data_IF_376521326965
#
_entry.id   IF_376521326965
#
_cell.length_a   1.000
_cell.length_b   1.000
_cell.length_c   1.000
_cell.angle_alpha   90.00
_cell.angle_beta   90.00
_cell.angle_gamma   90.00
#
_symmetry.space_group_name_H-M   'P 1'
#
loop_
_entity.id
_entity.type
_entity.pdbx_description
1 polymer ?
#
# COMPACT_ATOMS: atom_id res chain seq x y z
N UNK A 1 -0.94 19.10 -2.74
CA UNK A 1 -1.46 20.17 -1.60
C UNK A 1 -1.94 21.33 -1.34
N UNK A 2 -1.03 22.09 -1.52
CA UNK A 2 -1.01 23.29 -1.57
C UNK A 2 -1.90 24.38 -2.65
N UNK A 3 -2.95 23.84 -3.30
CA UNK A 3 -3.80 24.07 -4.14
C UNK A 3 -4.72 23.51 -3.91
N UNK A 4 -4.74 22.63 -2.72
CA UNK A 4 -6.10 22.06 -2.30
C UNK A 4 -7.08 22.81 -1.96
N UNK A 5 -8.62 22.50 -2.17
CA UNK A 5 -9.98 23.18 -1.99
C UNK A 5 -9.75 22.82 0.06
N UNK A 6 -9.74 24.20 0.41
CA UNK A 6 -9.18 24.09 1.37
C UNK A 6 -10.15 25.16 2.83
N UNK A 7 -11.79 25.14 1.83
CA UNK A 7 -12.98 25.26 2.66
C UNK A 7 -13.44 25.04 3.98
N UNK A 8 -13.48 25.94 4.94
CA UNK A 8 -13.72 25.39 6.23
C UNK A 8 -13.01 24.42 7.28
N UNK A 9 -11.51 24.80 6.79
CA UNK A 9 -9.89 23.98 7.75
C UNK A 9 -9.31 24.85 7.21
N UNK A 10 -8.02 25.09 8.59
CA UNK A 10 -6.60 25.20 8.12
C UNK A 10 -5.79 23.95 8.01
N UNK A 11 -4.74 23.93 7.15
CA UNK A 11 -3.63 23.45 6.72
C UNK A 11 -2.60 23.33 7.19
N UNK A 12 -1.68 23.07 7.81
CA UNK A 12 -0.15 23.36 7.78
C UNK A 12 0.72 21.80 7.00
N UNK A 13 1.50 22.24 5.95
CA UNK A 13 2.47 21.39 5.30
C UNK A 13 3.91 21.06 6.10
N UNK A 14 4.37 20.06 6.65
CA UNK A 14 5.40 19.84 6.92
C UNK A 14 6.24 18.51 6.68
N UNK A 15 7.19 19.40 5.76
CA UNK A 15 7.96 18.21 5.15
C UNK A 15 9.29 17.64 5.88
N UNK A 16 9.58 16.22 6.05
CA UNK A 16 11.13 16.44 6.41
C UNK A 16 12.19 15.96 4.97
N UNK A 17 12.80 16.19 4.93
CA UNK A 17 14.25 16.24 4.50
C UNK A 17 14.91 15.47 5.10
N UNK A 18 14.81 14.17 4.63
CA UNK A 18 15.60 13.04 5.57
C UNK A 18 17.47 13.22 4.77
N UNK A 19 18.02 13.82 4.94
CA UNK A 19 19.32 14.40 4.47
C UNK A 19 19.60 13.91 2.77
N UNK A 20 18.49 14.72 1.78
CA UNK A 20 18.88 14.46 0.75
C UNK A 20 19.88 15.02 0.16
N UNK A 21 20.85 14.05 -0.94
CA UNK A 21 21.80 14.69 -1.56
C UNK A 21 21.80 15.53 -2.93
N UNK A 22 20.56 15.69 -3.03
CA UNK A 22 19.74 16.33 -4.43
C UNK A 22 19.60 17.87 -4.00
N UNK A 23 18.88 18.52 -4.82
CA UNK A 23 17.70 20.34 -4.61
C UNK A 23 16.78 19.86 -3.79
N UNK A 24 16.40 19.16 -3.33
CA UNK A 24 14.96 18.28 -2.43
C UNK A 24 14.63 19.47 -1.43
N UNK A 25 15.39 19.88 -0.68
CA UNK A 25 16.04 20.63 0.72
C UNK A 25 15.57 22.44 0.10
N UNK A 26 16.52 22.49 -0.81
CA UNK A 26 16.49 23.98 -1.32
C UNK A 26 15.16 24.28 -2.09
N UNK A 27 14.74 23.56 -3.03
CA UNK A 27 13.32 23.43 -3.30
C UNK A 27 11.93 23.50 -2.00
N UNK A 28 12.15 22.51 -1.47
CA UNK A 28 11.25 22.93 -0.32
C UNK A 28 11.29 24.44 0.82
N UNK A 29 12.45 24.55 1.01
CA UNK A 29 12.82 25.81 1.38
C UNK A 29 12.11 26.56 0.68
N UNK A 30 12.20 26.85 -0.96
CA UNK A 30 12.14 28.04 -1.83
C UNK A 30 10.39 28.14 -2.02
N UNK A 31 9.87 27.16 -1.23
CA UNK A 31 8.22 26.99 -1.71
C UNK A 31 8.48 27.77 -0.09
N UNK A 32 8.35 27.22 0.95
CA UNK A 32 8.37 27.64 2.63
C UNK A 32 8.92 29.39 2.36
N UNK A 33 9.96 30.02 1.81
CA UNK A 33 10.19 30.87 1.57
C UNK A 33 8.66 31.78 1.11
N UNK A 34 7.62 31.75 0.33
CA UNK A 34 6.77 31.59 -0.07
C UNK A 34 5.00 30.93 0.25
N UNK A 35 5.22 30.73 0.97
CA UNK A 35 3.57 29.64 1.66
C UNK A 35 4.00 29.58 3.09
N UNK A 36 3.72 30.66 3.58
CA UNK A 36 4.04 30.66 5.49
C UNK A 36 2.96 28.96 6.06
N UNK A 37 2.08 28.49 5.20
CA UNK A 37 1.94 27.00 5.39
C UNK A 37 2.86 25.62 5.44
N UNK A 38 3.88 25.80 4.59
CA UNK A 38 4.90 25.01 4.87
C UNK A 38 6.01 25.18 5.47
N UNK A 39 6.51 23.93 6.21
CA UNK A 39 7.78 24.02 6.84
C UNK A 39 8.45 22.44 6.57
N UNK A 40 10.07 23.36 5.99
CA UNK A 40 11.24 22.06 6.55
C UNK A 40 11.19 21.88 7.19
N UNK A 41 11.58 20.33 7.60
CA UNK A 41 12.48 20.16 8.89
C UNK A 41 13.47 18.95 8.56
N UNK A 42 14.54 19.36 8.90
CA UNK A 42 15.79 18.49 8.43
C UNK A 42 15.98 17.10 9.58
N UNK A 43 16.23 16.11 8.31
CA UNK A 43 16.57 14.44 9.23
C UNK A 43 17.83 14.70 10.12
N UNK A 44 17.79 13.90 11.07
CA UNK A 44 18.21 13.72 12.21
C UNK A 44 19.02 12.29 12.17
N UNK A 45 20.29 11.94 12.95
CA UNK A 45 20.59 10.77 12.57
C UNK A 45 19.51 9.71 13.11
N UNK A 46 19.82 8.40 12.76
CA UNK A 46 17.90 7.31 12.88
C UNK A 46 18.75 6.91 14.09
N UNK A 47 17.84 7.06 14.99
CA UNK A 47 18.02 5.91 15.90
C UNK A 47 18.02 4.28 15.92
N UNK A 48 18.54 3.93 16.74
CA UNK A 48 18.62 2.53 17.01
C UNK A 48 17.44 1.89 17.28
N UNK A 49 17.12 0.73 16.35
CA UNK A 49 15.73 0.11 16.44
C UNK A 49 14.46 0.92 15.51
N UNK A 50 14.84 2.09 14.90
CA UNK A 50 13.88 2.80 14.02
C UNK A 50 13.84 2.48 12.39
N UNK A 51 12.97 1.92 12.18
CA UNK A 51 12.84 2.37 10.67
C UNK A 51 12.45 3.69 9.96
N UNK A 52 13.87 4.06 8.92
CA UNK A 52 13.78 5.38 8.64
C UNK A 52 12.20 6.18 8.45
N UNK A 53 11.32 5.68 7.53
CA UNK A 53 10.57 6.19 7.69
C UNK A 53 9.59 6.24 8.97
N UNK A 54 9.37 5.37 9.41
CA UNK A 54 8.04 5.55 10.75
C UNK A 54 9.46 6.82 11.80
N UNK A 55 10.49 6.82 11.39
CA UNK A 55 10.95 8.21 12.19
C UNK A 55 10.73 9.18 12.07
N UNK A 56 10.77 9.32 10.47
CA UNK A 56 10.40 10.69 9.80
C UNK A 56 9.26 11.40 10.33
N UNK A 57 7.92 10.35 9.94
CA UNK A 57 6.51 10.77 10.53
C UNK A 57 6.50 10.74 12.18
N UNK A 58 7.50 10.09 12.91
CA UNK A 58 7.28 10.87 14.48
C UNK A 58 7.48 11.77 14.73
N UNK A 59 8.77 12.35 13.99
CA UNK A 59 9.31 13.39 14.14
C UNK A 59 8.62 14.35 13.26
N UNK A 60 7.84 14.68 12.48
CA UNK A 60 6.69 15.25 11.87
C UNK A 60 5.87 15.53 12.59
N UNK A 61 5.09 14.37 13.67
CA UNK A 61 3.78 14.59 14.54
C UNK A 61 4.37 15.06 15.97
N UNK A 62 5.65 15.16 16.19
CA UNK A 62 5.59 16.01 17.30
C UNK A 62 5.81 17.39 16.93
N UNK A 63 6.18 17.90 15.41
CA UNK A 63 6.22 19.64 15.09
C UNK A 63 4.55 19.70 14.87
N UNK A 64 3.59 18.76 14.11
CA UNK A 64 2.49 18.94 14.03
C UNK A 64 1.35 19.63 14.90
N UNK A 65 0.36 21.13 14.55
CA UNK A 65 -0.27 21.29 15.64
C UNK A 65 -2.08 20.79 15.09
N UNK A 66 -1.76 20.41 14.21
CA UNK A 66 -3.38 20.00 13.88
C UNK A 66 -3.78 19.02 14.33
N UNK A 67 -4.98 18.83 14.39
CA UNK A 67 -6.56 17.53 15.00
C UNK A 67 -6.23 16.61 14.34
N UNK A 68 -6.15 16.73 13.06
CA UNK A 68 -5.98 15.71 11.75
C UNK A 68 -4.71 15.88 11.75
N UNK A 69 -3.76 14.13 10.94
CA UNK A 69 -2.40 13.98 10.71
C UNK A 69 -3.07 13.62 9.43
N UNK A 70 -2.80 13.85 8.47
CA UNK A 70 -2.39 13.84 6.47
C UNK A 70 -0.78 12.96 6.69
N UNK A 71 -0.79 11.59 6.68
CA UNK A 71 0.77 10.90 5.72
C UNK A 71 0.34 10.88 4.16
N UNK A 72 1.07 11.82 3.90
CA UNK A 72 0.99 11.23 2.34
C UNK A 72 2.74 11.19 1.53
N UNK A 73 2.98 9.99 1.02
CA UNK A 73 3.96 9.83 0.15
C UNK A 73 4.74 11.55 -0.82
N UNK A 74 5.60 11.55 -0.92
CA UNK A 74 6.07 12.78 -1.81
C UNK A 74 5.43 12.18 -3.21
N UNK A 75 5.63 11.16 -3.96
CA UNK A 75 5.12 10.83 -5.11
C UNK A 75 3.68 10.69 -5.21
N UNK A 76 2.79 10.95 -4.39
CA UNK A 76 1.42 10.55 -4.17
C UNK A 76 0.85 12.22 -4.65
N UNK A 77 0.19 12.36 -5.60
CA UNK A 77 -0.43 13.52 -6.70
C UNK A 77 -2.10 13.65 -5.90
N UNK A 78 -2.01 15.00 -5.63
CA UNK A 78 -3.47 14.78 -4.82
C UNK A 78 -4.62 15.85 -5.76
N UNK A 79 -5.68 15.55 -6.02
CA UNK A 79 -6.59 16.49 -6.80
C UNK A 79 -6.76 17.39 -5.74
N UNK A 80 -7.73 18.59 -5.89
CA UNK A 80 -7.97 19.85 -4.93
C UNK A 80 -8.83 19.36 -4.11
N UNK A 81 -9.76 18.08 -4.08
CA UNK A 81 -10.81 17.75 -3.70
C UNK A 81 -10.41 16.85 -2.56
N UNK A 82 -9.44 16.14 -2.64
CA UNK A 82 -8.50 14.92 -1.68
C UNK A 82 -8.48 15.14 -0.79
N UNK A 83 -8.36 16.33 -0.17
CA UNK A 83 -7.95 16.64 1.21
C UNK A 83 -9.20 16.88 1.87
N UNK A 84 -10.31 17.96 1.57
CA UNK A 84 -11.37 17.42 1.81
C UNK A 84 -12.57 16.22 2.07
N UNK A 85 -12.64 15.76 0.91
CA UNK A 85 -13.02 14.23 0.95
C UNK A 85 -13.02 13.80 2.09
N UNK A 86 -11.60 13.28 2.33
CA UNK A 86 -10.77 12.50 3.34
C UNK A 86 -10.97 12.51 4.95
N UNK A 87 -11.21 13.84 5.03
CA UNK A 87 -11.06 14.66 6.35
C UNK A 87 -12.90 14.56 6.82
N UNK A 88 -13.92 14.75 5.70
CA UNK A 88 -15.09 14.89 5.94
C UNK A 88 -15.46 13.49 6.20
N UNK A 89 -14.66 12.00 5.50
CA UNK A 89 -14.91 10.59 5.46
C UNK A 89 -14.24 10.57 7.09
N UNK A 90 -13.33 10.97 7.95
CA UNK A 90 -12.83 11.19 8.85
C UNK A 90 -13.70 11.23 10.17
N UNK A 91 -14.32 12.61 9.68
CA UNK A 91 -15.21 13.49 10.85
C UNK A 91 -16.29 12.72 10.74
N UNK A 92 -17.03 12.06 10.01
CA UNK A 92 -18.17 10.85 9.86
C UNK A 92 -17.91 10.16 10.90
N UNK A 93 -16.72 9.27 10.98
CA UNK A 93 -16.43 8.33 11.77
C UNK A 93 -15.89 8.94 13.23
N UNK A 94 -16.22 10.12 13.46
CA UNK A 94 -15.48 10.50 14.82
C UNK A 94 -14.36 10.35 15.04
N UNK A 95 -13.28 10.41 14.24
CA UNK A 95 -12.01 10.00 14.38
C UNK A 95 -11.71 8.54 14.04
N UNK A 96 -10.44 8.54 14.75
CA UNK A 96 -9.97 7.15 13.88
C UNK A 96 -9.16 7.35 12.85
N UNK A 97 -8.76 6.11 11.88
CA UNK A 97 -7.61 6.48 10.86
C UNK A 97 -8.40 6.24 9.54
N UNK A 98 -8.69 7.14 8.29
CA UNK A 98 -8.89 6.88 7.02
C UNK A 98 -7.64 6.59 6.62
N UNK A 99 -7.73 5.64 5.35
CA UNK A 99 -6.42 5.46 4.30
C UNK A 99 -7.36 4.61 2.91
N UNK A 100 -6.86 5.40 2.07
CA UNK A 100 -7.52 4.72 0.49
C UNK A 100 -6.02 4.13 -0.43
N UNK A 101 -5.87 3.06 -1.47
CA UNK A 101 -5.09 3.17 -2.16
C UNK A 101 -5.04 4.34 -3.58
N UNK A 102 -4.24 5.39 -3.51
CA UNK A 102 -4.30 5.75 -5.02
C UNK A 102 -4.26 5.10 -6.61
N UNK A 103 -4.67 5.44 -6.85
CA UNK A 103 -4.91 4.80 -8.50
C UNK A 103 -3.17 5.03 -9.20
N UNK A 104 -3.11 3.99 -8.80
CA UNK A 104 -1.77 3.58 -9.67
C UNK A 104 -1.45 3.34 -11.02
N UNK A 105 -0.49 4.51 -10.94
CA UNK A 105 0.09 4.53 -12.78
C UNK A 105 0.83 3.72 -13.14
N UNK A 106 0.39 2.85 -13.96
CA UNK A 106 1.37 2.09 -14.68
C UNK A 106 1.72 2.11 -16.22
N UNK A 107 2.95 2.19 -16.27
CA UNK A 107 3.64 2.30 -18.05
C UNK A 107 4.23 1.10 -18.58
N UNK A 108 5.21 0.55 -17.64
CA UNK A 108 5.95 -0.64 -18.05
C UNK A 108 4.88 -1.55 -17.86
N UNK A 109 5.49 -2.76 -18.72
CA UNK A 109 4.52 -4.18 -18.75
C UNK A 109 4.49 -4.85 -16.70
N UNK A 110 5.20 -4.77 -16.87
CA UNK A 110 5.81 -5.49 -14.88
C UNK A 110 4.72 -4.61 -14.19
N UNK A 111 5.02 -3.67 -14.20
CA UNK A 111 4.48 -2.78 -13.40
C UNK A 111 3.00 -2.42 -13.49
N UNK A 112 1.94 -3.12 -15.08
CA UNK A 112 0.88 -3.33 -15.31
C UNK A 112 0.27 -4.46 -14.86
N UNK A 113 1.21 -6.02 -14.67
CA UNK A 113 0.92 -7.21 -14.42
C UNK A 113 0.93 -7.39 -12.80
N UNK A 114 2.08 -6.75 -12.21
CA UNK A 114 2.37 -6.78 -10.25
C UNK A 114 1.30 -5.72 -9.96
N UNK A 115 1.58 -4.42 -10.62
CA UNK A 115 0.89 -3.21 -9.25
C UNK A 115 -0.33 -3.38 -9.07
N UNK A 116 -1.05 -3.34 -10.08
CA UNK A 116 -2.34 -4.04 -9.74
C UNK A 116 -2.84 -4.73 -8.76
N UNK A 117 -1.92 -5.89 -8.74
CA UNK A 117 -2.29 -7.57 -8.13
C UNK A 117 -1.97 -6.80 -6.68
N UNK A 118 -1.57 -6.05 -6.19
CA UNK A 118 -1.68 -5.37 -4.17
C UNK A 118 -3.69 -5.09 -4.18
N UNK A 119 -3.78 -4.27 -5.18
CA UNK A 119 -5.63 -4.36 -4.92
C UNK A 119 -6.70 -5.50 -4.64
N UNK A 120 -5.71 -6.27 -6.23
CA UNK A 120 -6.49 -7.79 -6.31
C UNK A 120 -6.33 -8.47 -4.67
N UNK A 121 -4.91 -8.62 -4.10
CA UNK A 121 -4.56 -9.27 -2.79
C UNK A 121 -5.91 -9.02 -1.72
N UNK A 122 -6.54 -7.41 -1.52
CA UNK A 122 -6.95 -6.76 -0.72
C UNK A 122 -8.58 -7.18 -0.91
N UNK A 123 -9.06 -6.73 -1.75
CA UNK A 123 -10.32 -7.50 -2.55
C UNK A 123 -10.72 -9.12 -2.17
N UNK A 124 -9.52 -10.09 -2.71
CA UNK A 124 -9.95 -11.17 -3.12
C UNK A 124 -10.22 -11.67 -1.98
N UNK A 125 -9.50 -11.45 -0.55
CA UNK A 125 -8.99 -12.09 0.86
C UNK A 125 -9.23 -11.18 1.37
N UNK A 126 -9.55 -10.41 1.73
CA UNK A 126 -10.00 -9.29 2.89
C UNK A 126 -11.98 -9.31 2.73
N UNK A 127 -12.64 -9.28 3.19
CA UNK A 127 -13.79 -8.88 3.89
C UNK A 127 -13.51 -7.36 3.96
N UNK A 128 -13.51 -6.30 2.78
CA UNK A 128 -13.73 -4.79 3.41
C UNK A 128 -14.68 -4.49 4.01
N UNK A 129 -16.18 -4.70 4.12
CA UNK A 129 -16.82 -4.34 4.97
C UNK A 129 -16.29 -4.67 6.56
N UNK A 130 -15.83 -5.64 6.71
CA UNK A 130 -15.48 -5.55 8.44
C UNK A 130 -14.03 -5.04 8.50
N UNK A 131 -13.59 -4.17 7.77
CA UNK A 131 -12.88 -3.10 8.31
C UNK A 131 -12.95 -2.22 8.94
N UNK A 132 -14.62 -1.51 8.56
CA UNK A 132 -14.97 -0.65 9.35
C UNK A 132 -16.01 -1.12 10.38
N UNK A 133 -16.77 -2.20 10.12
CA UNK A 133 -17.61 -2.79 11.52
C UNK A 133 -16.67 -3.99 12.12
N UNK A 134 -15.59 -4.43 12.23
CA UNK A 134 -15.03 -5.12 13.09
C UNK A 134 -14.18 -4.20 14.25
N UNK A 135 -14.19 -4.36 15.49
CA UNK A 135 -12.71 -3.70 16.06
C UNK A 135 -11.41 -4.91 16.00
N UNK A 136 -11.68 -6.16 15.71
CA UNK A 136 -9.83 -7.05 15.61
C UNK A 136 -9.52 -6.62 14.52
N UNK A 137 -7.78 -6.42 15.09
CA UNK A 137 -6.90 -6.12 13.65
C UNK A 137 -6.43 -7.06 12.82
N UNK A 138 -7.71 -8.24 12.50
CA UNK A 138 -7.43 -8.69 11.41
C UNK A 138 -8.00 -8.29 10.30
N UNK A 139 -8.94 -7.61 10.62
CA UNK A 139 -9.58 -6.92 9.46
C UNK A 139 -8.73 -5.14 9.07
N UNK A 140 -7.93 -5.11 8.81
CA UNK A 140 -7.25 -3.90 8.31
C UNK A 140 -6.67 -4.02 6.43
N UNK A 141 -6.87 -2.48 6.19
CA UNK A 141 -5.82 -2.74 4.89
C UNK A 141 -5.52 -1.14 4.73
N UNK A 142 -4.97 -1.17 4.95
CA UNK A 142 -3.66 0.30 5.01
C UNK A 142 -2.81 0.66 4.04
N UNK A 143 -2.39 1.81 3.12
CA UNK A 143 -1.67 2.23 2.76
C UNK A 143 -0.50 3.37 3.11
N UNK A 144 0.67 3.34 3.27
CA UNK A 144 1.50 4.57 3.96
C UNK A 144 1.86 5.63 2.50
N UNK A 145 1.25 5.74 1.64
CA UNK A 145 0.83 6.44 0.80
C UNK A 145 0.04 7.83 0.59
N UNK A 146 -0.90 7.08 1.53
CA UNK A 146 -2.33 8.27 2.01
C UNK A 146 -3.05 7.97 2.94
N UNK A 147 -2.80 8.50 4.19
CA UNK A 147 -3.46 8.28 4.89
C UNK A 147 -3.43 8.98 6.22
N UNK A 148 -4.63 9.61 6.91
CA UNK A 148 -5.44 10.35 7.61
C UNK A 148 -5.82 10.01 9.19
N UNK A 149 -5.05 10.51 9.86
CA UNK A 149 -5.46 10.16 11.36
C UNK A 149 -5.74 11.08 12.37
N UNK A 150 -6.96 10.90 13.46
CA UNK A 150 -7.14 11.81 14.16
C UNK A 150 -6.27 11.94 15.37
N UNK A 151 -5.40 12.82 15.53
CA UNK A 151 -4.45 13.02 16.85
C UNK A 151 -4.67 12.32 18.09
N UNK A 152 -6.40 12.18 18.71
CA UNK A 152 -6.61 11.13 19.85
C UNK A 152 -5.90 9.75 19.37
N UNK A 153 -6.46 9.55 18.58
CA UNK A 153 -6.21 7.70 17.88
C UNK A 153 -4.54 7.91 17.15
N UNK A 154 -4.44 8.34 16.64
CA UNK A 154 -2.80 8.45 16.93
C UNK A 154 -1.86 8.55 18.42
N UNK A 155 -2.19 9.24 19.38
CA UNK A 155 -1.68 9.32 20.60
C UNK A 155 -2.35 8.38 21.11
N UNK A 156 -3.47 7.51 21.23
CA UNK A 156 -4.02 6.54 21.67
C UNK A 156 -3.50 4.60 21.20
N UNK A 157 -2.90 5.21 19.90
CA UNK A 157 -1.93 3.95 19.50
C UNK A 157 -0.20 4.07 19.57
N UNK A 158 -0.24 4.97 20.42
CA UNK A 158 1.10 5.03 20.70
C UNK A 158 1.94 5.75 19.50
N UNK A 159 1.08 5.60 18.23
CA UNK A 159 1.86 6.26 17.28
C UNK A 159 2.90 5.93 16.28
N UNK A 160 3.67 6.35 15.38
CA UNK A 160 4.69 5.62 14.84
C UNK A 160 6.11 5.16 15.71
N UNK A 161 5.93 5.74 17.16
CA UNK A 161 6.79 4.99 17.87
C UNK A 161 6.42 3.48 18.60
N UNK A 162 5.05 3.11 18.48
CA UNK A 162 4.83 1.83 18.91
C UNK A 162 4.98 0.66 17.92
N UNK A 163 5.11 1.30 16.35
CA UNK A 163 6.02 0.26 15.51
C UNK A 163 7.08 0.78 14.97
N UNK A 164 7.90 1.47 15.71
CA UNK A 164 9.12 2.21 15.26
C UNK A 164 10.38 1.16 14.85
N UNK A 165 10.21 -0.24 14.62
CA UNK A 165 10.94 -1.22 13.90
C UNK A 165 10.37 -2.17 12.98
N UNK A 166 8.92 -1.55 12.73
CA UNK A 166 8.09 -2.30 11.48
C UNK A 166 8.43 -1.77 9.84
N UNK A 167 8.70 -3.00 9.35
CA UNK A 167 8.82 -2.53 8.10
C UNK A 167 6.94 -2.05 7.23
N UNK A 168 6.94 -3.03 7.69
CA UNK A 168 4.88 -2.49 6.68
C UNK A 168 4.01 -1.64 8.10
N UNK A 169 4.92 -0.33 8.22
CA UNK A 169 4.77 0.90 8.90
C UNK A 169 2.63 0.92 9.13
N UNK A 170 2.33 0.89 8.14
CA UNK A 170 0.68 1.60 7.93
C UNK A 170 -0.10 0.19 8.05
N UNK A 171 0.20 -0.78 7.98
CA UNK A 171 -0.64 -1.71 7.92
C UNK A 171 -0.63 -1.95 10.15
N UNK A 172 0.72 -1.97 10.67
CA UNK A 172 0.89 -1.61 11.88
C UNK A 172 0.63 -0.69 13.04
N UNK A 173 -0.10 0.49 12.23
CA UNK A 173 -0.20 1.91 12.51
C UNK A 173 -1.84 1.56 12.36
N UNK A 174 -2.64 0.79 11.83
CA UNK A 174 -3.85 0.57 11.26
C UNK A 174 -4.02 -0.80 12.57
N UNK A 175 -3.22 -1.53 12.61
CA UNK A 175 -3.43 -2.77 13.65
C UNK A 175 -3.34 -1.78 15.21
N UNK A 176 -2.17 -0.70 15.52
CA UNK A 176 -2.58 -0.03 16.62
C UNK A 176 -3.78 0.39 16.92
N UNK A 177 -4.01 1.38 15.96
CA UNK A 177 -5.32 1.80 15.82
C UNK A 177 -6.52 1.33 16.16
N UNK A 178 -6.80 0.08 16.07
CA UNK A 178 -7.78 -0.71 15.98
C UNK A 178 -7.59 -1.28 17.39
N UNK A 179 -6.41 -1.65 17.91
CA UNK A 179 -6.15 -2.29 19.51
C UNK A 179 -6.36 -1.18 20.58
N UNK A 180 -5.89 0.35 20.44
CA UNK A 180 -6.48 0.91 21.24
C UNK A 180 -8.38 1.34 21.18
N UNK A 181 -9.09 0.63 20.33
CA UNK A 181 -10.36 0.95 20.18
C UNK A 181 -10.95 1.98 19.18
N UNK A 182 -10.11 2.99 18.58
CA UNK A 182 -10.26 3.22 17.50
C UNK A 182 -10.56 2.89 16.25
N UNK A 183 -11.62 3.62 15.63
CA UNK A 183 -12.03 2.75 14.17
C UNK A 183 -10.68 3.10 13.29
N UNK A 184 -11.36 2.18 11.99
CA UNK A 184 -10.53 2.42 10.99
C UNK A 184 -11.12 2.28 9.39
N UNK A 185 -10.89 3.15 8.53
CA UNK A 185 -11.68 3.01 7.64
C UNK A 185 -10.84 2.77 6.38
N UNK A 186 -11.15 2.27 5.31
CA UNK A 186 -10.59 2.15 3.79
C UNK A 186 -11.64 2.56 3.25
N UNK A 187 -11.57 4.18 1.97
CA UNK A 187 -12.19 4.41 1.49
C UNK A 187 -11.51 4.62 0.17
N UNK A 188 -12.40 5.01 -0.81
CA UNK A 188 -11.74 5.06 -2.43
C UNK A 188 -11.52 6.39 -2.25
N UNK A 189 -10.11 6.71 -2.85
CA UNK A 189 -9.38 7.64 -3.07
C UNK A 189 -8.56 7.45 -4.25
N UNK A 190 -9.23 6.90 -5.56
CA UNK A 190 -8.52 6.52 -6.66
C UNK A 190 -8.77 7.52 -7.67
N UNK A 191 -9.90 8.05 -7.79
CA UNK A 191 -10.41 9.60 -8.55
C UNK A 191 -9.57 10.42 -8.07
N UNK A 192 -9.42 10.47 -6.48
CA UNK A 192 -8.46 11.70 -6.11
C UNK A 192 -7.07 11.93 -5.88
N UNK A 193 -6.73 11.33 -6.15
CA UNK A 193 -5.11 10.29 -5.54
C UNK A 193 -4.90 9.42 -6.45
N UNK A 194 -3.56 9.84 -7.28
CA UNK A 194 -2.42 8.93 -7.95
C UNK A 194 -1.14 8.64 -7.73
N UNK A 195 -0.29 7.56 -7.82
CA UNK A 195 0.84 8.06 -7.44
C UNK A 195 1.71 6.72 -9.14
N UNK A 196 2.97 7.10 -9.11
CA UNK A 196 3.39 6.07 -9.87
C UNK A 196 4.99 5.67 -9.09
N UNK A 197 4.59 4.70 -8.17
CA UNK A 197 5.10 3.85 -6.82
C UNK A 197 6.77 3.20 -7.62
N UNK A 198 6.92 2.98 -8.48
CA UNK A 198 7.68 1.93 -9.51
C UNK A 198 8.00 2.44 -10.99
N UNK A 199 9.17 2.96 -11.61
CA UNK A 199 9.43 3.46 -12.95
C UNK A 199 9.82 2.27 -13.90
N UNK A 200 10.02 1.28 -12.86
CA UNK A 200 10.57 -0.31 -14.04
C UNK A 200 10.52 -1.63 -13.36
N UNK A 201 10.78 -2.49 -14.02
CA UNK A 201 10.14 -3.44 -13.68
C UNK A 201 11.12 -4.20 -12.82
N UNK A 202 12.17 -3.65 -12.55
CA UNK A 202 13.60 -3.99 -11.84
C UNK A 202 13.14 -3.47 -10.00
N UNK A 203 12.64 -2.38 -10.02
CA UNK A 203 12.09 -1.55 -8.90
C UNK A 203 10.67 -1.96 -8.51
N UNK A 204 9.88 -2.90 -9.59
CA UNK A 204 8.07 -3.34 -8.74
C UNK A 204 9.18 -4.63 -8.47
N UNK A 205 9.97 -5.44 -9.26
CA UNK A 205 10.41 -6.80 -8.49
C UNK A 205 10.72 -6.51 -7.51
N UNK A 206 12.20 -5.75 -6.85
CA UNK A 206 13.07 -5.29 -5.80
C UNK A 206 12.03 -5.09 -4.58
N UNK A 207 10.87 -4.14 -4.83
CA UNK A 207 9.81 -3.17 -4.00
C UNK A 207 8.86 -4.35 -3.63
N UNK A 208 8.34 -5.55 -4.51
CA UNK A 208 7.44 -6.18 -4.09
C UNK A 208 8.20 -7.91 -2.94
N UNK A 209 9.27 -7.83 -3.69
CA UNK A 209 10.14 -9.07 -2.80
C UNK A 209 10.77 -8.57 -1.50
N UNK A 210 10.89 -7.31 -1.37
CA UNK A 210 11.11 -6.90 -0.16
C UNK A 210 9.54 -7.31 1.09
N UNK A 211 8.65 -6.57 0.63
CA UNK A 211 7.62 -6.59 1.31
C UNK A 211 6.76 -8.06 1.24
N UNK A 212 6.73 -8.95 0.62
CA UNK A 212 5.31 -10.28 0.43
C UNK A 212 5.99 -11.01 1.45
N UNK A 213 7.20 -11.68 1.92
CA UNK A 213 7.46 -12.20 3.24
C UNK A 213 7.12 -11.61 4.26
N UNK A 214 7.91 -10.23 4.65
CA UNK A 214 7.16 -9.63 6.03
C UNK A 214 6.14 -9.08 5.98
N UNK A 215 5.43 -8.84 5.19
CA UNK A 215 4.24 -8.95 5.07
C UNK A 215 3.08 -9.85 5.53
N UNK A 216 3.67 -11.15 5.17
CA UNK A 216 3.34 -12.19 6.00
C UNK A 216 4.11 -12.52 7.35
N UNK A 217 4.57 -12.17 8.08
CA UNK A 217 5.03 -11.84 9.68
C UNK A 217 6.25 -12.73 9.32
N UNK A 218 6.81 -12.89 8.21
CA UNK A 218 7.79 -13.84 8.00
C UNK A 218 7.60 -15.45 8.40
N UNK A 219 6.43 -15.93 7.73
CA UNK A 219 5.32 -16.92 8.51
C UNK A 219 5.89 -18.13 7.13
N UNK A 220 6.22 -18.96 6.90
CA UNK A 220 6.72 -19.65 5.58
C UNK A 220 5.63 -20.56 5.31
N UNK A 221 4.40 -21.08 5.99
CA UNK A 221 3.34 -21.81 5.87
C UNK A 221 2.10 -20.51 5.42
N UNK A 222 2.73 -19.66 5.51
CA UNK A 222 1.36 -18.76 4.99
C UNK A 222 2.11 -18.32 4.00
N UNK A 223 3.20 -17.76 3.67
CA UNK A 223 3.29 -17.78 2.24
C UNK A 223 3.28 -18.46 0.96
N UNK A 224 4.28 -20.15 1.89
CA UNK A 224 4.15 -21.26 0.38
C UNK A 224 2.70 -21.75 0.27
N UNK A 225 1.82 -21.78 1.29
CA UNK A 225 0.15 -22.24 1.90
C UNK A 225 -0.41 -20.93 0.69
N UNK A 226 0.06 -19.26 0.56
CA UNK A 226 -0.98 -18.68 -0.49
C UNK A 226 -0.28 -18.79 -1.92
N UNK A 227 0.57 -18.91 -1.85
CA UNK A 227 1.81 -18.83 -3.29
C UNK A 227 0.82 -20.77 -3.96
N UNK A 228 0.85 -21.41 -2.92
CA UNK A 228 0.44 -22.73 -3.59
C UNK A 228 -1.68 -22.68 -3.98
N UNK A 229 -1.79 -21.63 -2.93
CA UNK A 229 -3.61 -21.36 -3.04
C UNK A 229 -3.33 -20.86 -4.79
N UNK A 230 -3.05 -19.85 -5.10
CA UNK A 230 -2.53 -18.99 -6.11
C UNK A 230 -2.29 -20.09 -7.26
N UNK A 231 -1.14 -21.00 -7.45
CA UNK A 231 -0.68 -21.80 -8.26
C UNK A 231 -2.29 -22.62 -8.24
N UNK A 232 -3.03 -23.35 -7.93
CA UNK A 232 -3.95 -24.15 -7.88
C UNK A 232 -5.33 -23.03 -8.51
N UNK A 233 -5.55 -21.96 -8.05
CA UNK A 233 -6.56 -20.94 -8.37
C UNK A 233 -6.42 -20.32 -9.72
N UNK A 234 -5.43 -20.49 -10.29
CA UNK A 234 -5.44 -19.06 -11.36
C UNK A 234 -4.08 -19.75 -11.96
N UNK A 235 -3.25 -20.81 -11.66
CA UNK A 235 -2.35 -21.26 -12.95
C UNK A 235 -2.67 -22.64 -13.43
N UNK A 236 -3.47 -23.26 -12.69
CA UNK A 236 -3.67 -24.86 -12.80
C UNK A 236 -5.02 -24.70 -13.73
N UNK A 237 -6.04 -24.03 -13.39
CA UNK A 237 -6.93 -23.50 -14.69
C UNK A 237 -6.89 -23.97 -16.49
N UNK A 238 -6.14 -22.62 -16.36
CA UNK A 238 -5.58 -22.28 -17.40
C UNK A 238 -4.34 -23.45 -18.57
N UNK A 239 -3.68 -23.91 -17.55
CA UNK A 239 -2.73 -24.66 -17.93
C UNK A 239 -3.73 -25.96 -18.36
N UNK A 240 -4.63 -26.55 -17.54
CA UNK A 240 -5.83 -27.05 -17.62
C UNK A 240 -6.65 -27.23 -19.02
N UNK A 241 -7.04 -26.23 -19.04
CA UNK A 241 -7.58 -25.71 -20.32
C UNK A 241 -6.89 -25.93 -21.63
N UNK A 242 -5.72 -25.37 -21.89
CA UNK A 242 -4.04 -25.84 -22.40
C UNK A 242 -4.32 -27.02 -23.32
N UNK A 243 -4.43 -27.93 -21.80
CA UNK A 243 -4.12 -29.64 -21.87
C UNK A 243 -5.11 -30.85 -22.58
N UNK A 244 -6.38 -29.78 -22.15
CA UNK A 244 -7.54 -30.34 -22.07
C UNK A 244 -7.80 -30.27 -23.85
N UNK A 245 -7.79 -28.80 -24.45
CA UNK A 245 -7.82 -28.74 -25.99
C UNK A 245 -7.02 -29.65 -26.82
N UNK A 246 -5.20 -30.04 -25.97
CA UNK A 246 -4.36 -30.84 -26.61
C UNK A 246 -4.45 -32.12 -26.78
N UNK A 247 -5.11 -32.36 -25.53
CA UNK A 247 -5.73 -34.17 -25.34
C UNK A 247 -6.88 -34.38 -25.71
N UNK A 248 -8.04 -33.41 -26.83
CA UNK A 248 -9.15 -33.75 -26.70
C UNK A 248 -10.47 -34.57 -25.39
N UNK A 249 -9.79 -33.49 -23.82
CA UNK A 249 -10.82 -34.06 -23.03
C UNK A 249 -11.81 -33.20 -22.63
N UNK A 250 -13.35 -33.09 -22.59
CA UNK A 250 -14.13 -32.46 -22.62
C UNK A 250 -14.13 -32.29 -21.40
N UNK A 251 -13.84 -32.59 -20.19
CA UNK A 251 -14.14 -32.29 -18.78
C UNK A 251 -12.78 -31.34 -18.55
N UNK A 252 -11.47 -31.83 -18.71
CA UNK A 252 -10.68 -30.60 -18.78
C UNK A 252 -10.51 -29.15 -19.28
N UNK A 253 -11.07 -29.04 -20.83
CA UNK A 253 -11.49 -28.20 -21.42
C UNK A 253 -12.54 -27.69 -20.49
N UNK A 254 -13.69 -28.09 -19.92
CA UNK A 254 -14.83 -27.12 -19.37
C UNK A 254 -14.41 -26.79 -18.05
N UNK A 255 -13.63 -27.37 -16.93
CA UNK A 255 -12.88 -27.12 -15.89
C UNK A 255 -12.19 -26.06 -15.68
N UNK A 256 -11.51 -26.30 -16.79
CA UNK A 256 -9.85 -25.42 -17.45
C UNK A 256 -10.58 -23.50 -17.41
N UNK A 257 -11.65 -23.65 -18.77
CA UNK A 257 -12.06 -22.59 -19.21
C UNK A 257 -12.81 -21.56 -17.90
N UNK A 258 -14.02 -22.44 -17.15
CA UNK A 258 -14.57 -22.37 -16.20
C UNK A 258 -13.67 -21.45 -15.17
N UNK A 259 -12.67 -22.28 -14.81
CA UNK A 259 -11.86 -21.38 -13.34
C UNK A 259 -10.59 -20.43 -13.84
N UNK A 260 -10.34 -20.45 -15.54
CA UNK A 260 -10.39 -19.05 -15.86
C UNK A 260 -10.66 -17.93 -16.05
N UNK A 261 -11.74 -18.47 -16.44
CA UNK A 261 -13.05 -17.29 -16.42
C UNK A 261 -13.37 -16.72 -15.27
N UNK A 262 -13.70 -17.35 -13.78
CA UNK A 262 -13.69 -16.87 -12.88
C UNK A 262 -12.40 -16.37 -12.12
N UNK A 263 -11.34 -16.70 -12.55
CA UNK A 263 -10.25 -15.86 -11.80
C UNK A 263 -10.42 -14.69 -13.01
N UNK A 264 -10.13 -14.51 -14.01
CA UNK A 264 -10.37 -13.04 -14.75
C UNK A 264 -11.58 -12.00 -14.36
N UNK A 265 -12.79 -12.50 -14.10
CA UNK A 265 -13.95 -12.11 -13.05
C UNK A 265 -13.55 -11.52 -11.93
N UNK A 266 -12.85 -12.24 -11.23
CA UNK A 266 -12.14 -11.92 -9.72
C UNK A 266 -11.07 -10.50 -9.87
N UNK A 267 -10.28 -10.86 -10.80
CA UNK A 267 -9.42 -9.50 -11.07
C UNK A 267 -9.86 -8.64 -11.88
N UNK A 268 -10.91 -9.16 -12.92
CA UNK A 268 -12.04 -7.35 -13.20
C UNK A 268 -12.68 -6.53 -12.06
N UNK A 269 -13.04 -7.60 -10.76
CA UNK A 269 -13.90 -6.60 -9.97
C UNK A 269 -13.03 -5.65 -9.08
N UNK A 270 -11.39 -5.85 -9.02
CA UNK A 270 -9.98 -6.07 -8.11
C UNK A 270 -9.87 -4.65 -8.99
N UNK A 271 -9.79 -4.94 -10.47
CA UNK A 271 -9.15 -3.61 -11.39
C UNK A 271 -10.09 -2.41 -11.50
N UNK A 272 -11.61 -2.80 -11.52
CA UNK A 272 -12.37 -1.51 -11.27
C UNK A 272 -12.44 -0.71 -10.28
N UNK A 273 -12.31 -2.02 -9.02
CA UNK A 273 -11.80 -0.96 -7.88
C UNK A 273 -10.73 0.10 -7.62
N UNK A 274 -9.60 -0.38 -7.87
CA UNK A 274 -8.13 0.57 -8.83
C UNK A 274 -8.35 1.04 -9.57
N UNK A 275 -9.52 1.65 -10.65
CA UNK A 275 -9.09 2.40 -11.90
C UNK A 275 -8.76 1.90 -12.87
N UNK A 276 -8.78 0.47 -12.76
CA UNK A 276 -7.30 0.11 -13.72
C UNK A 276 -8.31 -0.47 -15.10
N UNK A 277 -7.24 -0.37 -16.23
CA UNK A 277 -8.12 -0.98 -17.67
C UNK A 277 -8.78 -2.63 -17.66
N UNK A 278 -9.79 -2.29 -17.79
CA UNK A 278 -10.67 -3.68 -18.04
C UNK A 278 -9.94 -4.88 -18.62
N UNK A 279 -8.94 -5.25 -19.50
CA UNK A 279 -8.34 -5.61 -20.56
C UNK A 279 -7.28 -6.18 -19.40
N UNK A 280 -6.71 -5.71 -18.16
CA UNK A 280 -5.50 -6.00 -17.73
C UNK A 280 -6.42 -7.60 -16.82
N UNK A 281 -6.94 -8.04 -16.78
CA UNK A 281 -7.99 -8.95 -16.06
C UNK A 281 -7.83 -9.99 -17.14
N UNK A 282 -7.85 -9.71 -18.45
CA UNK A 282 -7.35 -11.35 -19.00
C UNK A 282 -6.48 -11.05 -18.96
N UNK A 283 -5.33 -10.91 -18.82
CA UNK A 283 -3.69 -11.38 -18.16
C UNK A 283 -3.40 -11.95 -16.59
N UNK A 284 -4.59 -12.14 -16.06
CA UNK A 284 -5.03 -12.62 -14.54
C UNK A 284 -3.56 -13.73 -14.56
N UNK A 285 -3.58 -14.95 -15.22
CA UNK A 285 -2.75 -15.71 -14.91
C UNK A 285 -1.13 -15.21 -15.22
N UNK A 286 -0.71 -14.30 -15.77
CA UNK A 286 0.50 -14.38 -16.09
C UNK A 286 0.97 -13.07 -14.90
N UNK A 287 -0.02 -12.18 -14.08
CA UNK A 287 -0.09 -11.62 -13.41
C UNK A 287 0.22 -12.23 -12.21
N UNK A 288 -0.37 -13.48 -12.07
CA UNK A 288 -0.40 -14.11 -10.92
C UNK A 288 0.97 -15.03 -11.16
N UNK A 289 1.50 -15.24 -12.11
CA UNK A 289 2.78 -16.06 -11.98
C UNK A 289 3.57 -15.06 -11.73
N UNK A 290 3.74 -13.85 -12.21
CA UNK A 290 4.87 -12.69 -11.75
C UNK A 290 4.57 -12.72 -10.19
N UNK A 291 3.60 -12.65 -10.04
CA UNK A 291 3.06 -12.53 -7.98
C UNK A 291 3.79 -14.00 -7.50
N UNK A 292 3.66 -15.45 -7.57
CA UNK A 292 4.25 -16.16 -7.44
C UNK A 292 6.15 -16.11 -7.60
N UNK A 293 6.35 -15.75 -8.54
CA UNK A 293 7.77 -15.60 -8.87
C UNK A 293 8.34 -14.74 -7.81
N UNK A 294 7.48 -13.94 -7.70
CA UNK A 294 8.22 -12.53 -6.62
C UNK A 294 8.04 -13.35 -5.32
N UNK A 295 7.02 -13.73 -4.79
CA UNK A 295 6.64 -14.55 -3.62
C UNK A 295 7.85 -15.46 -3.23
N UNK A 296 8.22 -16.43 -3.90
CA UNK A 296 9.27 -17.33 -4.13
C UNK A 296 10.14 -16.45 -3.80
N UNK A 297 10.45 -15.52 -4.38
CA UNK A 297 12.30 -14.52 -4.63
C UNK A 297 11.95 -13.98 -3.19
N UNK A 298 10.89 -13.47 -2.59
CA UNK A 298 10.72 -12.88 -1.28
C UNK A 298 11.33 -13.66 -0.25
N UNK A 299 10.73 -15.03 -0.38
CA UNK A 299 11.22 -16.33 0.61
C UNK A 299 12.49 -16.35 0.69
N UNK A 300 12.58 -16.94 -0.49
CA UNK A 300 14.42 -16.92 -0.55
C UNK A 300 15.25 -15.96 0.10
N UNK A 301 14.86 -14.49 -0.19
CA UNK A 301 15.69 -13.85 0.48
C UNK A 301 16.05 -13.55 1.71
N UNK A 302 13.90 -13.78 2.53
CA UNK A 302 14.18 -13.39 3.72
C UNK A 302 14.86 -14.66 4.74
N UNK A 303 15.31 -15.75 3.72
CA UNK A 303 15.91 -17.09 4.70
C UNK A 303 17.03 -17.41 4.58
N UNK A 304 17.75 -16.49 3.63
CA UNK A 304 18.98 -16.53 3.52
C UNK A 304 20.28 -15.66 4.33
N UNK A 305 19.36 -14.75 5.43
CA UNK A 305 20.15 -13.84 6.29
C UNK A 305 20.85 -12.47 5.68
N UNK A 306 20.52 -12.82 4.26
CA UNK A 306 21.45 -11.41 3.09
C UNK A 306 20.90 -10.29 3.87
N UNK A 307 19.32 -10.41 4.14
CA UNK A 307 18.72 -9.06 4.46
C UNK A 307 17.99 -8.41 3.03
N UNK A 308 17.31 -7.53 2.80
CA UNK A 308 17.17 -6.71 1.82
C UNK A 308 17.88 -5.34 1.64
N UNK A 309 18.28 -4.71 0.31
CA UNK A 309 18.43 -3.51 0.20
C UNK A 309 17.45 -2.69 -0.58
N UNK A 310 17.17 -1.43 0.20
CA UNK A 310 16.11 -0.20 -0.44
C UNK A 310 16.80 0.65 -0.61
N UNK A 311 16.93 1.78 -1.02
CA UNK A 311 17.59 2.99 -1.03
C UNK A 311 18.87 3.38 -0.78
N UNK A 312 19.58 2.17 -0.91
CA UNK A 312 20.48 2.48 -0.49
C UNK A 312 21.10 1.95 1.12
N UNK A 313 20.16 1.52 1.69
CA UNK A 313 19.75 0.86 3.17
C UNK A 313 20.13 -0.72 3.05
N UNK A 314 20.50 -1.15 4.37
CA UNK A 314 20.12 -2.86 4.15
C UNK A 314 19.56 -2.81 5.17
N UNK A 315 18.49 -3.94 5.22
CA UNK A 315 17.50 -4.14 6.59
C UNK A 315 17.47 -5.95 6.65
N UNK A 316 18.01 -6.08 7.59
CA UNK A 316 18.22 -7.64 8.46
C UNK A 316 17.07 -8.23 8.60
#
# INVERSE_FOLDING_TARGET
MLASDMSGFRMEVLVLDDRSEDETAAMVQAIADRDARVRLLHGVDLPEGWMGKSYACHRLVQEAKGEWYMFVDADVRLEPSAIRQTLAAGCEQSGGLVTGFPYQVTKTWMEKLVVPMMVFTIISHLPIFMIRRSSSPMFVAATGAFLLIHRSSYEASGGHAAIQAHLVDDMSLAKAVKRAGHPVMLTDVHDVTNTRMYQNGAEVWNGYKKNMYEGMGRKDVLLLGTMLMYTLMYIVPPLGLIIGLLMGSSMSILYGLLGTLLGMAVKRVADHAGGQPWWLALLQPVSMACVIAIGFASWQAGRSGKGYVWKGRRYS
#
